data_IF_778538066289
#
_entry.id   IF_778538066289
#
_cell.length_a   1.000
_cell.length_b   1.000
_cell.length_c   1.000
_cell.angle_alpha   90.00
_cell.angle_beta   90.00
_cell.angle_gamma   90.00
#
_symmetry.space_group_name_H-M   'P 1'
#
loop_
_entity.id
_entity.type
_entity.pdbx_description
1 polymer ?
#
# COMPACT_ATOMS: atom_id res chain seq x y z
N UNK A 1 39.40 28.50 8.59
CA UNK A 1 39.40 27.01 8.14
C UNK A 1 37.91 26.19 8.16
N UNK A 2 37.40 26.26 7.26
CA UNK A 2 36.05 25.12 7.18
C UNK A 2 36.56 23.80 7.21
N UNK A 3 35.34 22.81 8.12
CA UNK A 3 35.89 21.06 8.27
C UNK A 3 35.13 20.91 6.51
N UNK A 4 36.60 20.25 5.71
CA UNK A 4 36.26 19.40 4.42
C UNK A 4 34.98 18.71 4.82
N UNK A 5 33.93 18.34 3.66
CA UNK A 5 32.89 17.45 4.32
C UNK A 5 34.00 16.01 3.26
N UNK A 6 33.95 15.10 4.33
CA UNK A 6 34.10 14.06 4.04
C UNK A 6 33.51 12.96 3.41
N UNK A 7 33.58 13.02 1.84
CA UNK A 7 33.16 12.55 0.78
C UNK A 7 32.69 10.99 1.34
N UNK A 8 32.00 10.50 1.59
CA UNK A 8 31.67 9.05 1.99
C UNK A 8 30.94 8.39 0.95
N UNK A 9 31.95 7.68 0.58
CA UNK A 9 32.06 7.19 -0.81
C UNK A 9 30.72 5.81 -0.19
N UNK A 10 29.35 5.72 0.08
CA UNK A 10 28.85 4.88 0.05
C UNK A 10 28.45 3.57 -1.07
N UNK A 11 29.03 2.94 -0.85
CA UNK A 11 29.06 1.44 -1.85
C UNK A 11 28.10 0.94 -1.58
N UNK A 12 26.31 1.68 -1.90
CA UNK A 12 25.04 1.17 -1.40
C UNK A 12 24.26 2.21 -2.79
N UNK A 13 23.71 2.08 -3.70
CA UNK A 13 22.96 2.46 -4.84
C UNK A 13 22.45 3.72 -3.95
N UNK A 14 22.65 5.28 -4.41
CA UNK A 14 22.05 6.24 -3.36
C UNK A 14 20.54 6.53 -3.47
N UNK A 15 19.50 5.77 -4.07
CA UNK A 15 18.46 6.12 -4.68
C UNK A 15 17.49 5.94 -4.06
N UNK A 16 17.26 4.88 -2.60
CA UNK A 16 16.50 5.23 -1.33
C UNK A 16 16.74 5.47 -0.18
N UNK A 17 15.82 6.47 -0.03
CA UNK A 17 15.34 7.17 1.04
C UNK A 17 15.40 5.86 2.45
N UNK A 18 15.17 6.63 3.24
CA UNK A 18 14.81 6.24 4.67
C UNK A 18 13.16 5.61 4.85
N UNK A 19 11.99 6.57 3.89
CA UNK A 19 10.84 6.65 4.01
C UNK A 19 10.55 5.32 2.95
N UNK A 20 11.20 5.12 1.62
CA UNK A 20 11.39 4.43 1.16
C UNK A 20 11.35 2.17 1.40
N UNK A 21 12.30 2.59 2.45
CA UNK A 21 12.85 1.21 3.09
C UNK A 21 11.74 0.93 3.82
N UNK A 22 11.51 2.31 4.63
CA UNK A 22 9.76 1.76 5.59
C UNK A 22 9.06 1.48 5.12
N UNK A 23 8.22 1.86 4.02
CA UNK A 23 7.02 2.00 3.60
C UNK A 23 7.30 0.45 2.74
N UNK A 24 8.58 0.10 2.25
CA UNK A 24 8.08 -1.19 1.54
C UNK A 24 8.38 -2.82 2.42
N UNK A 25 8.68 -2.03 3.73
CA UNK A 25 8.49 -3.03 5.12
C UNK A 25 7.30 -3.67 5.55
N UNK A 26 6.52 -2.48 5.22
CA UNK A 26 5.07 -3.02 5.36
C UNK A 26 4.29 -3.71 4.72
N UNK A 27 4.70 -5.39 5.08
CA UNK A 27 4.42 -6.68 4.43
C UNK A 27 3.24 -6.56 3.59
N UNK A 28 3.49 -7.07 2.53
CA UNK A 28 2.00 -8.03 1.77
C UNK A 28 1.50 -9.08 2.59
N UNK A 29 0.61 -9.21 3.81
CA UNK A 29 -0.30 -10.40 4.15
C UNK A 29 -0.62 -10.71 2.84
N UNK A 30 -0.18 -11.60 1.81
CA UNK A 30 -0.44 -12.30 0.88
C UNK A 30 -1.31 -13.44 1.44
N UNK A 31 -2.67 -13.84 1.23
CA UNK A 31 -3.61 -14.63 1.86
C UNK A 31 -3.12 -16.17 1.39
N UNK A 32 -1.85 -16.61 1.18
CA UNK A 32 -1.41 -17.65 0.74
C UNK A 32 -0.87 -18.50 2.03
N UNK A 33 -0.96 -17.91 2.81
CA UNK A 33 -0.19 -18.62 4.29
C UNK A 33 -1.57 -19.01 5.07
N UNK A 34 -2.30 -18.74 5.11
CA UNK A 34 -3.18 -19.07 5.89
C UNK A 34 -4.32 -19.67 5.37
N UNK A 35 -4.22 -20.49 4.23
CA UNK A 35 -5.14 -21.47 3.55
C UNK A 35 -4.64 -22.46 3.24
N UNK A 36 -2.71 -22.81 3.39
CA UNK A 36 -2.33 -23.96 3.65
C UNK A 36 -2.30 -24.67 4.58
N UNK A 37 -2.84 -24.31 5.85
CA UNK A 37 -2.98 -24.94 7.09
C UNK A 37 -4.29 -26.08 7.32
N UNK A 38 -5.10 -25.50 6.08
CA UNK A 38 -6.57 -26.22 5.85
C UNK A 38 -7.04 -27.40 5.15
N UNK A 39 -6.10 -27.38 4.40
CA UNK A 39 -6.17 -28.45 2.84
C UNK A 39 -5.80 -29.46 2.78
N UNK A 40 -4.81 -30.13 3.84
CA UNK A 40 -4.03 -30.83 4.10
C UNK A 40 -4.26 -31.76 5.59
N UNK A 41 -5.79 -32.20 5.53
CA UNK A 41 -6.24 -32.69 6.66
C UNK A 41 -7.49 -33.92 6.38
N UNK A 42 -7.81 -34.32 5.45
CA UNK A 42 -8.97 -35.25 5.32
C UNK A 42 -8.64 -36.27 4.10
N UNK A 43 -8.43 -37.60 4.47
CA UNK A 43 -8.49 -38.54 3.83
C UNK A 43 -7.78 -40.02 4.26
N UNK A 44 -8.16 -40.13 5.84
CA UNK A 44 -8.66 -41.80 5.63
C UNK A 44 -9.03 -42.07 6.67
N UNK A 45 -10.17 -42.69 6.52
CA UNK A 45 -11.62 -43.70 7.58
C UNK A 45 -10.69 -45.15 8.28
N UNK A 46 -10.91 -44.88 9.21
CA UNK A 46 -12.01 -45.45 10.30
C UNK A 46 -11.97 -45.51 11.69
N UNK A 47 -12.79 -45.50 12.50
CA UNK A 47 -12.91 -45.74 14.26
C UNK A 47 -13.38 -46.70 14.91
N UNK A 48 -13.18 -47.69 16.04
CA UNK A 48 -12.26 -46.95 17.32
C UNK A 48 -11.39 -47.89 17.76
N UNK A 49 -10.42 -47.71 19.21
CA UNK A 49 -10.50 -47.77 19.93
C UNK A 49 -9.59 -47.62 20.82
N UNK A 50 -10.20 -47.82 22.52
CA UNK A 50 -9.59 -46.94 23.56
C UNK A 50 -8.24 -46.70 24.03
N UNK A 51 -7.79 -46.00 24.57
CA UNK A 51 -6.82 -45.78 25.53
C UNK A 51 -6.88 -43.91 26.50
N UNK A 52 -7.04 -43.92 27.87
CA UNK A 52 -6.68 -42.76 28.31
C UNK A 52 -5.00 -42.21 28.38
N UNK A 53 -4.91 -41.51 28.21
CA UNK A 53 -4.17 -40.07 28.37
C UNK A 53 -4.79 -38.84 28.42
N UNK A 54 -4.89 -38.11 29.46
CA UNK A 54 -5.12 -36.57 29.49
C UNK A 54 -3.33 -35.99 29.38
N UNK A 55 -3.33 -35.20 28.38
CA UNK A 55 -1.78 -34.43 28.06
C UNK A 55 -3.01 -33.31 27.99
N UNK A 56 -2.73 -32.37 28.29
CA UNK A 56 -3.55 -30.98 27.88
C UNK A 56 -2.90 -30.17 27.74
N UNK A 57 -2.30 -30.16 26.31
CA UNK A 57 -1.71 -29.44 25.59
C UNK A 57 -2.66 -28.31 24.78
N UNK A 58 -3.02 -27.06 25.38
CA UNK A 58 -3.83 -26.03 24.65
C UNK A 58 -3.15 -25.48 22.82
N UNK A 59 -3.61 -25.46 22.55
CA UNK A 59 -3.45 -24.77 21.30
C UNK A 59 -2.55 -23.74 20.84
N UNK A 60 -1.85 -22.69 21.88
CA UNK A 60 -0.99 -21.77 21.46
C UNK A 60 -0.55 -21.16 20.64
N UNK A 61 -1.10 -21.35 19.25
CA UNK A 61 -0.20 -21.18 18.26
C UNK A 61 -0.64 -19.93 16.88
N UNK A 62 -2.10 -19.79 17.77
CA UNK A 62 -2.83 -18.55 16.60
C UNK A 62 -3.00 -17.08 16.96
N UNK A 63 -3.63 -17.29 17.92
CA UNK A 63 -3.90 -15.79 18.48
C UNK A 63 -2.46 -14.57 18.85
N UNK A 64 -0.97 -15.72 19.28
CA UNK A 64 0.34 -14.92 19.39
C UNK A 64 0.73 -14.28 18.40
N UNK A 65 0.17 -15.22 16.94
CA UNK A 65 1.00 -14.78 15.24
C UNK A 65 -0.12 -13.12 14.80
N UNK A 66 -1.23 -12.83 14.87
CA UNK A 66 -2.01 -11.87 15.06
C UNK A 66 -1.38 -10.19 15.72
N UNK A 67 -0.88 -10.61 17.24
CA UNK A 67 -1.13 -9.69 17.84
C UNK A 67 0.56 -8.86 17.25
N UNK A 68 1.43 -9.48 17.08
CA UNK A 68 3.29 -9.07 16.63
C UNK A 68 3.20 -8.29 14.89
N UNK A 69 2.26 -9.00 14.27
CA UNK A 69 2.08 -8.20 12.86
C UNK A 69 1.29 -7.03 12.96
N UNK A 70 0.61 -6.61 13.80
CA UNK A 70 0.05 -5.83 14.15
C UNK A 70 0.67 -4.46 14.71
N UNK A 71 1.44 -4.85 15.55
CA UNK A 71 2.77 -4.17 16.26
C UNK A 71 3.80 -3.90 15.66
N UNK A 72 4.33 -4.51 14.61
CA UNK A 72 4.98 -4.25 13.92
C UNK A 72 4.61 -3.12 12.75
N UNK A 73 3.14 -3.50 12.29
CA UNK A 73 2.67 -2.52 10.93
C UNK A 73 2.54 -0.73 12.21
N UNK A 74 1.73 -1.10 12.97
CA UNK A 74 2.28 0.03 14.43
C UNK A 74 3.23 0.59 13.94
N UNK A 75 4.93 0.09 14.44
CA UNK A 75 6.12 0.95 14.09
C UNK A 75 6.00 0.95 13.33
N UNK A 76 6.11 0.62 12.18
CA UNK A 76 6.28 1.36 11.00
C UNK A 76 5.45 2.53 10.81
N UNK A 77 4.17 2.56 11.08
CA UNK A 77 3.37 4.16 10.51
C UNK A 77 4.37 5.04 11.86
N UNK A 78 4.26 4.50 12.88
CA UNK A 78 4.92 5.40 13.95
C UNK A 78 6.12 5.63 13.34
N UNK A 79 7.30 5.33 12.80
CA UNK A 79 8.55 5.22 11.92
C UNK A 79 7.91 6.25 10.99
N UNK A 80 7.29 6.46 10.21
CA UNK A 80 6.34 7.10 8.87
C UNK A 80 6.62 8.49 9.28
N UNK A 81 5.42 8.67 10.42
CA UNK A 81 5.08 10.01 10.51
C UNK A 81 6.39 10.47 11.60
N UNK A 82 7.33 9.68 12.34
CA UNK A 82 8.47 10.43 12.88
C UNK A 82 9.42 10.82 11.53
N UNK A 83 9.87 10.52 10.60
CA UNK A 83 10.71 10.74 9.22
C UNK A 83 9.67 11.86 8.67
N UNK A 84 8.47 11.76 8.36
CA UNK A 84 7.77 13.46 7.86
C UNK A 84 7.73 14.58 8.82
N UNK A 85 7.64 14.10 9.64
CA UNK A 85 7.67 15.23 11.22
C UNK A 85 9.06 15.74 11.29
N UNK A 86 10.07 14.97 10.91
CA UNK A 86 11.71 15.37 10.88
C UNK A 86 12.31 15.98 9.97
N UNK A 87 11.88 15.74 8.83
CA UNK A 87 12.08 15.66 7.10
C UNK A 87 11.18 15.67 6.22
N UNK A 88 9.94 16.57 6.47
CA UNK A 88 8.67 16.26 4.93
C UNK A 88 9.40 15.92 3.79
N UNK A 89 10.38 16.40 3.38
CA UNK A 89 10.87 16.82 1.76
C UNK A 89 11.18 15.74 1.87
N UNK A 90 11.36 14.39 2.77
CA UNK A 90 11.47 12.77 2.45
C UNK A 90 10.51 12.35 1.53
N UNK A 91 8.95 12.98 1.62
CA UNK A 91 8.05 12.18 0.83
C UNK A 91 8.18 12.64 -0.67
N UNK A 92 8.31 14.10 -1.26
CA UNK A 92 8.89 14.29 -2.43
C UNK A 92 10.21 13.24 -3.01
N UNK A 93 10.91 13.26 -1.94
CA UNK A 93 12.12 12.59 -2.65
C UNK A 93 11.43 11.40 -3.96
N UNK A 94 12.07 11.29 -5.34
CA UNK A 94 11.85 10.04 -6.12
C UNK A 94 13.19 9.37 -5.97
N UNK A 95 12.75 7.75 -5.78
CA UNK A 95 13.57 7.09 -6.26
C UNK A 95 14.13 6.66 -7.43
N UNK A 96 14.75 5.59 -7.99
CA UNK A 96 15.26 5.44 -9.02
C UNK A 96 14.07 5.33 -10.35
N UNK A 97 12.82 4.70 -10.39
CA UNK A 97 11.99 4.65 -11.17
C UNK A 97 11.61 5.84 -11.23
N UNK A 98 11.53 7.44 -10.42
CA UNK A 98 11.02 8.42 -10.32
C UNK A 98 9.79 8.07 -8.94
N UNK A 99 9.52 7.04 -8.87
CA UNK A 99 8.93 6.90 -7.96
C UNK A 99 8.93 7.77 -6.16
N UNK A 100 7.82 8.46 -5.58
CA UNK A 100 7.83 8.59 -4.30
C UNK A 100 7.18 7.62 -3.38
N UNK A 101 7.37 7.98 -2.10
CA UNK A 101 6.66 7.29 -1.25
C UNK A 101 5.21 6.96 -1.41
N UNK A 102 4.21 7.70 -1.72
CA UNK A 102 3.08 7.83 -2.35
C UNK A 102 2.70 6.89 -3.32
N UNK A 103 3.90 6.74 -4.76
CA UNK A 103 3.66 5.87 -5.05
C UNK A 103 3.66 4.66 -4.98
N UNK A 104 4.79 4.36 -3.87
CA UNK A 104 4.46 3.04 -3.02
C UNK A 104 3.82 2.74 -2.39
N UNK A 105 3.23 3.38 -1.14
CA UNK A 105 1.89 3.05 -0.88
C UNK A 105 0.77 2.79 -2.11
N UNK A 106 0.52 3.51 -2.65
CA UNK A 106 -0.55 2.88 -4.15
C UNK A 106 -0.22 1.39 -4.66
N UNK A 107 0.94 1.66 -4.66
CA UNK A 107 1.46 -0.17 -5.60
C UNK A 107 0.55 -1.11 -5.13
N UNK A 108 -0.13 -1.10 -3.46
CA UNK A 108 -0.65 -2.14 -3.11
C UNK A 108 -1.74 -1.89 -1.90
N UNK A 109 -3.02 -2.18 -1.61
CA UNK A 109 -3.91 -1.14 -0.91
C UNK A 109 -4.53 -2.27 0.32
N UNK A 110 -3.20 -2.72 1.10
CA UNK A 110 -3.36 -3.00 2.54
C UNK A 110 -3.81 -2.64 3.50
N UNK A 111 -4.52 -2.36 4.70
CA UNK A 111 -4.84 -1.47 5.67
C UNK A 111 -3.93 -0.70 5.73
N UNK A 112 -2.43 -1.59 6.59
CA UNK A 112 -1.12 -0.47 6.79
C UNK A 112 -0.84 0.88 5.69
N UNK A 113 -1.05 0.28 4.14
CA UNK A 113 -0.81 1.00 3.11
C UNK A 113 -1.47 1.67 2.90
N UNK A 114 -2.36 2.09 3.41
CA UNK A 114 -3.67 2.98 3.18
C UNK A 114 -3.58 3.67 4.30
N UNK A 115 -3.21 3.33 5.65
CA UNK A 115 -2.76 4.56 6.68
C UNK A 115 -1.98 5.22 6.46
N UNK A 116 -0.22 4.36 5.70
CA UNK A 116 0.26 5.36 5.97
C UNK A 116 0.48 6.69 4.17
N UNK A 117 -0.45 6.15 3.23
CA UNK A 117 -1.14 7.20 1.95
C UNK A 117 -1.61 8.09 3.11
N UNK A 118 -2.48 7.77 4.03
CA UNK A 118 -3.13 9.11 4.61
C UNK A 118 -1.94 9.65 5.36
N UNK A 119 -1.56 8.66 5.85
CA UNK A 119 -0.36 9.82 7.05
C UNK A 119 0.20 11.06 5.77
N UNK A 120 0.79 10.38 4.39
CA UNK A 120 1.66 11.22 3.27
C UNK A 120 1.04 12.40 2.80
N UNK A 121 -0.56 12.20 2.56
CA UNK A 121 -1.57 13.14 2.55
C UNK A 121 -1.77 14.12 3.62
N UNK A 122 -1.73 14.05 4.73
CA UNK A 122 -1.80 14.56 5.74
C UNK A 122 -0.77 15.82 5.67
N UNK A 123 0.68 15.30 5.37
CA UNK A 123 1.87 15.87 5.87
C UNK A 123 2.39 16.26 4.38
N UNK A 124 2.02 15.78 3.40
CA UNK A 124 2.97 15.98 1.80
C UNK A 124 1.61 16.20 0.81
N UNK A 125 1.05 16.62 0.84
CA UNK A 125 -0.67 16.84 0.20
C UNK A 125 -0.26 16.17 -1.60
N UNK A 126 1.09 17.22 -1.90
CA UNK A 126 1.73 17.43 -3.54
C UNK A 126 2.15 16.41 -3.94
N UNK A 127 2.53 15.47 -3.23
CA UNK A 127 3.03 14.28 -3.53
C UNK A 127 1.93 13.16 -4.66
N UNK A 128 0.84 13.74 -4.88
CA UNK A 128 -0.62 12.66 -5.37
C UNK A 128 -0.16 13.49 -6.60
N UNK A 129 0.87 14.38 -7.16
CA UNK A 129 0.66 15.19 -8.19
C UNK A 129 2.13 14.67 -9.01
N UNK A 130 2.51 13.93 -8.39
CA UNK A 130 4.11 13.45 -8.74
C UNK A 130 4.00 12.51 -9.46
N UNK A 131 4.33 12.73 -10.89
CA UNK A 131 5.15 11.50 -11.48
C UNK A 131 6.10 10.68 -11.71
N UNK A 132 6.38 9.50 -11.99
CA UNK A 132 7.34 8.48 -11.87
C UNK A 132 7.92 8.61 -13.59
N UNK A 133 8.72 8.07 -13.53
CA UNK A 133 9.89 7.66 -14.93
C UNK A 133 8.76 6.74 -15.91
N UNK A 134 7.51 6.69 -16.05
CA UNK A 134 6.76 6.09 -16.71
C UNK A 134 5.67 6.73 -16.55
N UNK A 135 5.60 8.35 -16.11
CA UNK A 135 4.47 9.45 -16.36
C UNK A 135 3.14 9.25 -15.55
N UNK A 136 3.15 8.08 -15.09
CA UNK A 136 2.08 7.41 -14.06
C UNK A 136 2.39 8.22 -12.89
N UNK A 137 0.83 8.80 -12.22
CA UNK A 137 0.62 9.17 -10.89
C UNK A 137 0.15 8.35 -9.54
N UNK A 138 0.39 8.28 -8.52
CA UNK A 138 0.22 7.32 -7.63
C UNK A 138 -1.50 6.73 -8.17
N UNK A 139 -2.14 7.45 -8.36
CA UNK A 139 -3.79 7.30 -8.77
C UNK A 139 -3.39 5.99 -9.71
N UNK A 140 -2.64 6.20 -10.81
CA UNK A 140 -2.42 5.00 -11.57
C UNK A 140 -2.09 3.92 -11.37
N UNK A 141 -1.52 3.54 -10.05
CA UNK A 141 -0.73 2.37 -9.36
C UNK A 141 -2.05 1.97 -8.32
N UNK A 142 -3.01 2.89 -7.98
CA UNK A 142 -4.16 2.53 -7.44
C UNK A 142 -5.11 1.75 -8.36
N UNK A 143 -5.33 2.00 -9.14
CA UNK A 143 -6.66 1.99 -10.71
C UNK A 143 -5.85 0.90 -11.55
N UNK A 144 -4.89 0.26 -11.87
CA UNK A 144 -4.08 -0.50 -12.19
C UNK A 144 -3.86 -1.90 -11.32
N UNK A 145 -4.71 -1.91 -10.37
CA UNK A 145 -4.63 -3.24 -9.26
C UNK A 145 -5.52 -4.30 -10.09
N UNK A 146 -4.93 -5.28 -10.74
CA UNK A 146 -5.98 -6.20 -11.43
C UNK A 146 -6.47 -7.75 -10.35
N UNK A 147 -5.62 -7.48 -9.05
CA UNK A 147 -6.43 -8.04 -8.26
C UNK A 147 -7.35 -7.95 -7.05
N UNK A 148 -7.06 -6.38 -7.25
CA UNK A 148 -8.06 -5.54 -5.95
C UNK A 148 -8.98 -5.15 -6.44
N UNK A 149 -10.38 -5.45 -6.48
CA UNK A 149 -11.93 -4.22 -6.94
C UNK A 149 -11.46 -3.22 -6.37
N UNK A 150 -12.18 -1.81 -7.44
CA UNK A 150 -11.56 -0.63 -6.93
C UNK A 150 -12.81 -0.34 -6.15
N UNK A 151 -14.54 -1.69 -6.27
CA UNK A 151 -15.21 -1.34 -5.22
C UNK A 151 -14.84 -2.09 -3.77
N UNK A 152 -13.85 -2.46 -3.62
CA UNK A 152 -13.61 -2.29 -1.88
C UNK A 152 -13.53 -0.79 -1.27
N UNK A 153 -14.13 -0.93 0.17
CA UNK A 153 -14.24 0.54 0.87
C UNK A 153 -12.67 1.38 0.81
N UNK A 154 -11.31 -0.07 0.74
CA UNK A 154 -10.35 0.57 1.51
C UNK A 154 -9.56 1.21 0.34
N UNK A 155 -10.12 0.55 -1.25
CA UNK A 155 -9.75 1.27 -2.45
C UNK A 155 -10.00 3.02 -2.69
N UNK A 156 -11.64 2.87 -2.50
CA UNK A 156 -12.32 4.04 -2.50
C UNK A 156 -11.90 5.24 -1.78
N UNK A 157 -11.89 4.83 -0.87
CA UNK A 157 -11.46 6.13 0.38
C UNK A 157 -10.45 6.76 0.00
N UNK A 158 -9.24 5.80 -0.22
CA UNK A 158 -7.95 6.08 -1.12
C UNK A 158 -7.97 6.98 -2.46
N UNK A 159 -8.96 6.51 -3.22
CA UNK A 159 -9.49 7.32 -4.46
C UNK A 159 -9.65 8.86 -4.29
N UNK A 160 -10.68 8.46 -3.41
CA UNK A 160 -11.21 9.90 -2.78
C UNK A 160 -10.28 11.06 -2.22
N UNK A 161 -9.93 10.62 -1.24
CA UNK A 161 -8.36 11.34 -1.12
C UNK A 161 -7.65 12.07 -1.66
N UNK A 162 -7.52 10.82 -2.51
CA UNK A 162 -6.15 11.35 -3.60
C UNK A 162 -6.92 12.67 -4.81
N UNK A 163 -8.17 12.41 -5.41
CA UNK A 163 -9.11 13.37 -5.79
C UNK A 163 -9.12 14.60 -5.26
N UNK A 164 -9.62 15.11 -4.16
CA UNK A 164 -9.68 15.61 -2.82
C UNK A 164 -8.59 16.52 -3.10
N UNK A 165 -7.00 16.51 -3.73
CA UNK A 165 -6.23 16.75 -3.40
C UNK A 165 -6.01 17.53 -5.10
N UNK A 166 -5.97 16.29 -5.88
CA UNK A 166 -5.79 16.73 -7.05
C UNK A 166 -6.55 15.86 -8.36
N UNK A 167 -8.01 16.81 -8.85
CA UNK A 167 -8.83 16.19 -9.56
C UNK A 167 -8.34 16.14 -10.59
N UNK A 168 -7.18 16.69 -11.58
CA UNK A 168 -6.75 16.67 -12.05
C UNK A 168 -5.56 15.25 -12.84
N UNK A 169 -5.56 14.38 -11.33
CA UNK A 169 -4.99 13.66 -11.64
C UNK A 169 -5.83 12.06 -12.35
N UNK A 170 -6.56 12.71 -12.92
CA UNK A 170 -7.66 11.53 -13.95
C UNK A 170 -7.12 11.48 -15.27
N UNK A 171 -6.82 12.79 -15.49
CA UNK A 171 -6.43 13.15 -16.74
C UNK A 171 -4.78 13.71 -17.52
N UNK A 172 -3.98 13.06 -16.23
CA UNK A 172 -2.39 12.44 -16.42
C UNK A 172 -2.53 11.60 -17.12
N UNK A 173 -2.15 11.54 -18.43
CA UNK A 173 -2.04 10.25 -19.42
C UNK A 173 -0.30 9.85 -18.84
N UNK A 174 -0.22 8.20 -18.80
CA UNK A 174 1.06 7.62 -18.74
C UNK A 174 1.65 7.66 -19.82
N UNK A 175 3.12 7.18 -20.32
CA UNK A 175 3.82 6.99 -21.32
C UNK A 175 3.10 6.18 -22.34
N UNK A 176 1.98 5.20 -22.22
CA UNK A 176 1.17 4.65 -22.87
C UNK A 176 0.24 4.99 -23.31
N UNK A 177 -0.22 6.28 -22.59
CA UNK A 177 -1.13 7.85 -23.05
C UNK A 177 -2.29 7.25 -22.43
N UNK A 178 -2.50 6.26 -21.11
CA UNK A 178 -3.49 5.46 -20.70
C UNK A 178 -3.62 6.55 -19.32
N UNK A 179 -4.52 7.15 -19.16
CA UNK A 179 -5.01 8.19 -18.00
C UNK A 179 -5.49 7.43 -17.24
N UNK A 180 -5.96 7.85 -15.88
CA UNK A 180 -6.40 6.96 -14.72
C UNK A 180 -7.82 6.40 -14.50
N UNK A 181 -8.43 7.80 -15.34
CA UNK A 181 -9.94 7.24 -16.20
C UNK A 181 -10.09 6.19 -17.17
N UNK A 182 -9.12 5.86 -17.73
CA UNK A 182 -9.34 4.90 -18.72
C UNK A 182 -9.10 3.86 -18.15
N UNK A 183 -7.79 3.46 -16.88
CA UNK A 183 -7.97 2.21 -16.32
C UNK A 183 -9.34 2.01 -15.66
N UNK A 184 -9.85 2.85 -15.13
CA UNK A 184 -11.55 2.91 -14.66
C UNK A 184 -12.07 2.24 -14.89
N UNK A 185 -12.27 2.56 -16.45
CA UNK A 185 -13.00 2.07 -17.54
C UNK A 185 -13.14 0.83 -17.60
N UNK A 186 -11.82 0.17 -17.23
CA UNK A 186 -11.10 -1.10 -18.07
C UNK A 186 -11.79 -2.37 -16.47
N UNK A 187 -12.20 -1.12 -15.40
CA UNK A 187 -12.66 -1.90 -13.85
C UNK A 187 -13.78 -2.31 -13.92
N UNK A 188 -14.53 -4.06 -13.18
CA UNK A 188 -15.71 -3.98 -13.00
C UNK A 188 -16.03 -3.08 -12.22
N UNK A 189 -16.80 -2.09 -12.82
CA UNK A 189 -17.18 -1.17 -11.81
C UNK A 189 -19.04 -1.61 -11.89
N UNK A 190 -19.89 -2.44 -11.73
CA UNK A 190 -21.00 -3.12 -11.71
C UNK A 190 -21.70 -3.11 -10.09
N UNK A 191 -20.28 -3.13 -9.25
CA UNK A 191 -20.75 -3.00 -7.65
C UNK A 191 -19.66 -1.88 -7.02
N UNK A 192 -19.79 -0.83 -7.82
CA UNK A 192 -19.25 0.64 -7.48
C UNK A 192 -20.59 1.17 -7.03
N UNK A 193 -20.45 2.05 -5.88
CA UNK A 193 -20.98 2.55 -5.12
C UNK A 193 -21.50 3.74 -5.87
N UNK A 194 -22.92 4.26 -6.00
CA UNK A 194 -23.11 5.80 -6.84
C UNK A 194 -22.29 6.79 -6.48
N UNK A 195 -21.62 6.88 -4.79
CA UNK A 195 -20.55 7.90 -4.67
C UNK A 195 -19.41 8.20 -5.59
N UNK A 196 -18.54 6.60 -6.19
CA UNK A 196 -17.49 6.87 -6.79
C UNK A 196 -17.65 7.64 -8.41
N UNK A 197 -19.37 6.94 -8.95
CA UNK A 197 -19.65 7.58 -10.03
C UNK A 197 -20.07 9.26 -10.28
N UNK A 198 -20.43 9.62 -8.81
CA UNK A 198 -21.30 11.09 -8.63
C UNK A 198 -19.65 11.68 -8.70
N UNK A 199 -18.57 11.21 -7.71
CA UNK A 199 -17.23 11.87 -7.66
C UNK A 199 -16.41 11.74 -9.10
N UNK A 200 -16.34 11.30 -9.98
CA UNK A 200 -15.63 11.21 -11.10
C UNK A 200 -16.68 12.03 -11.72
N UNK A 201 -18.39 12.23 -11.77
CA UNK A 201 -18.87 12.70 -12.58
C UNK A 201 -18.89 14.30 -12.74
N UNK A 202 -18.75 14.83 -11.04
CA UNK A 202 -17.83 16.12 -10.30
C UNK A 202 -16.88 16.52 -11.01
N UNK A 203 -16.09 15.56 -11.21
CA UNK A 203 -14.35 15.91 -11.50
C UNK A 203 -13.99 15.61 -12.77
N UNK A 204 -15.42 15.24 -13.99
CA UNK A 204 -15.32 15.05 -15.30
C UNK A 204 -15.25 16.70 -16.49
N UNK A 205 -16.43 17.35 -15.69
CA UNK A 205 -16.64 18.87 -16.37
C UNK A 205 -15.69 20.20 -16.19
N UNK A 206 -14.66 19.66 -15.10
CA UNK A 206 -13.39 20.27 -15.06
C UNK A 206 -11.85 20.45 -15.83
#
# INVERSE_FOLDING_TARGET
MAPREAKFVHRYAPAETALHRVVRSLRVVSCQEVTNAFANGQNNQTPPQTDSNEDSREPETAEETVTENEEFGNLMLAAIGSILKAYPAAASIPNMFGRTAMHLVCMDLSPARKEAALLLLEHSPQTVKEIDHFGRTPLHYVLDQQQNSITSNLSLELVRSILLHDPKALQQCDTSKETPYDLLLKQDLSGCSTALQQLLDEHREE
#
